data_IF_609660160404
#
_entry.id   IF_609660160404
#
_cell.length_a   1.000
_cell.length_b   1.000
_cell.length_c   1.000
_cell.angle_alpha   90.00
_cell.angle_beta   90.00
_cell.angle_gamma   90.00
#
_symmetry.space_group_name_H-M   'P 1'
#
loop_
_entity.id
_entity.type
_entity.pdbx_description
1 polymer ?
#
# COMPACT_ATOMS: atom_id res chain seq x y z
N UNK A 1 -15.07 -17.92 0.91
CA UNK A 1 -15.78 -17.55 1.98
C UNK A 1 -14.49 -16.58 2.96
N UNK A 2 -14.60 -15.54 3.15
CA UNK A 2 -13.87 -14.84 3.65
C UNK A 2 -13.84 -15.05 5.13
N UNK A 3 -12.56 -15.35 5.71
CA UNK A 3 -12.60 -15.84 7.26
C UNK A 3 -12.88 -14.44 7.86
N UNK A 4 -13.50 -13.98 8.64
CA UNK A 4 -13.35 -12.82 9.43
C UNK A 4 -12.16 -12.91 10.46
N UNK A 5 -11.17 -12.05 10.03
CA UNK A 5 -9.82 -11.59 10.32
C UNK A 5 -10.84 -10.56 11.27
N UNK A 6 -10.63 -10.98 12.95
CA UNK A 6 -10.99 -9.64 14.11
C UNK A 6 -10.38 -9.00 14.43
N UNK A 7 -10.30 -8.05 14.94
CA UNK A 7 -9.35 -7.19 15.60
C UNK A 7 -9.45 -7.40 16.95
N UNK A 8 -8.20 -7.84 16.87
CA UNK A 8 -7.49 -8.10 18.17
C UNK A 8 -7.13 -7.39 19.20
N UNK A 9 -7.54 -7.29 20.53
CA UNK A 9 -7.16 -7.07 21.83
C UNK A 9 -5.92 -5.92 22.06
N UNK A 10 -4.98 -6.84 21.25
CA UNK A 10 -3.85 -5.73 20.87
C UNK A 10 -3.68 -5.18 19.84
N UNK A 11 -4.42 -5.33 18.64
CA UNK A 11 -4.20 -4.14 17.85
C UNK A 11 -3.99 -2.36 18.29
N UNK A 12 -3.30 -1.90 17.78
CA UNK A 12 -2.93 -0.41 18.88
C UNK A 12 -3.74 0.62 18.29
N UNK A 13 -3.71 2.02 18.45
CA UNK A 13 -4.19 2.85 17.99
C UNK A 13 -3.19 3.39 16.55
N UNK A 14 -3.25 3.21 15.54
CA UNK A 14 -2.33 3.77 14.78
C UNK A 14 -3.01 4.50 13.23
N UNK A 15 -1.95 4.46 11.97
CA UNK A 15 -2.15 4.38 10.69
C UNK A 15 -1.97 3.33 9.62
N UNK A 16 -3.02 3.33 8.68
CA UNK A 16 -3.01 2.77 7.47
C UNK A 16 -3.06 3.83 6.79
N UNK A 17 -2.51 3.73 5.24
CA UNK A 17 -2.04 4.30 4.54
C UNK A 17 -1.76 3.97 3.04
N UNK A 18 -1.97 4.34 2.33
CA UNK A 18 -1.63 3.79 0.64
C UNK A 18 -0.89 4.70 -0.09
N UNK A 19 0.21 4.44 -0.32
CA UNK A 19 1.73 5.10 -1.15
C UNK A 19 1.82 4.18 -2.33
N UNK A 20 2.46 5.30 -3.40
CA UNK A 20 2.95 4.87 -4.83
C UNK A 20 4.32 5.40 -5.14
N UNK A 21 5.06 4.65 -5.70
CA UNK A 21 6.47 5.14 -6.38
C UNK A 21 6.28 6.14 -7.04
N UNK A 22 7.11 7.19 -7.36
CA UNK A 22 7.20 8.54 -8.15
C UNK A 22 7.63 7.70 -9.58
N UNK A 23 8.15 7.02 -9.96
CA UNK A 23 8.92 6.34 -11.31
C UNK A 23 7.82 6.30 -11.76
N UNK A 24 6.98 5.34 -10.76
CA UNK A 24 5.62 4.61 -11.39
C UNK A 24 4.54 5.48 -12.06
N UNK A 25 4.27 6.69 -11.77
CA UNK A 25 3.68 7.64 -11.99
C UNK A 25 4.41 8.06 -13.23
N UNK A 26 5.42 8.69 -13.52
CA UNK A 26 5.94 8.89 -14.32
C UNK A 26 6.07 7.90 -15.42
N UNK A 27 6.04 6.63 -15.45
CA UNK A 27 5.91 5.89 -16.52
C UNK A 27 4.50 5.69 -17.21
N UNK A 28 3.45 5.93 -15.92
CA UNK A 28 2.27 5.69 -16.64
C UNK A 28 1.72 6.57 -17.59
N UNK A 29 2.10 8.05 -17.12
CA UNK A 29 2.00 9.21 -17.77
C UNK A 29 2.74 9.34 -18.87
N UNK A 30 4.34 8.76 -19.14
CA UNK A 30 4.93 8.72 -20.43
C UNK A 30 4.27 7.08 -21.76
N UNK A 31 3.12 6.56 -21.11
CA UNK A 31 2.66 5.66 -21.60
C UNK A 31 3.27 4.48 -21.71
N UNK A 32 4.66 4.48 -20.92
CA UNK A 32 5.85 3.27 -21.12
C UNK A 32 4.82 2.06 -20.60
N UNK A 33 3.82 2.12 -19.50
CA UNK A 33 2.90 1.14 -18.77
C UNK A 33 1.39 1.94 -18.72
N UNK A 34 0.42 0.98 -19.57
CA UNK A 34 -0.50 1.17 -19.67
C UNK A 34 -1.85 1.61 -18.09
N UNK A 35 -1.00 0.69 -17.19
CA UNK A 35 -1.93 0.44 -16.06
C UNK A 35 -1.16 0.98 -14.85
N UNK A 36 -1.60 1.47 -13.41
CA UNK A 36 -0.87 2.25 -12.69
C UNK A 36 -0.46 0.79 -11.86
N UNK A 37 0.59 1.03 -11.97
CA UNK A 37 1.40 0.01 -11.49
C UNK A 37 1.79 0.40 -9.63
N UNK A 38 1.22 -0.32 -8.61
CA UNK A 38 1.75 -0.13 -7.20
C UNK A 38 1.00 1.01 -6.21
N UNK A 39 -0.84 0.63 -5.81
CA UNK A 39 -0.71 1.09 -4.72
C UNK A 39 0.10 0.34 -3.52
N UNK A 40 0.84 0.65 -2.89
CA UNK A 40 1.54 -0.29 -1.73
C UNK A 40 0.38 0.17 -0.34
N UNK A 41 0.25 -0.86 0.55
CA UNK A 41 -0.88 -0.30 1.95
C UNK A 41 0.18 -0.71 2.76
N UNK A 42 0.15 -0.04 3.97
CA UNK A 42 1.61 0.05 4.82
C UNK A 42 0.43 0.77 5.95
N UNK A 43 1.52 -0.11 6.98
CA UNK A 43 0.68 0.49 8.61
C UNK A 43 1.86 1.09 9.96
N UNK A 44 1.73 2.05 10.21
CA UNK A 44 2.63 2.61 11.11
C UNK A 44 1.64 2.58 12.67
N UNK A 45 2.41 3.58 13.62
CA UNK A 45 1.77 3.60 14.76
C UNK A 45 2.27 5.69 15.12
N UNK A 46 3.20 5.57 14.06
CA UNK A 46 3.79 7.15 14.00
C UNK A 46 3.07 8.09 12.53
N UNK A 47 2.96 9.21 12.27
CA UNK A 47 2.08 10.17 10.92
C UNK A 47 3.25 9.21 9.68
N UNK A 48 2.13 8.67 8.71
CA UNK A 48 2.09 8.26 7.88
C UNK A 48 3.52 8.55 6.59
N UNK A 49 3.31 10.30 6.58
CA UNK A 49 5.02 10.85 6.28
C UNK A 49 6.06 10.54 6.66
N UNK A 50 6.31 10.13 8.22
CA UNK A 50 7.84 9.95 8.66
C UNK A 50 7.67 8.86 8.03
N UNK A 51 7.07 7.72 7.91
CA UNK A 51 7.50 6.38 7.64
C UNK A 51 7.59 6.38 6.28
N UNK A 52 7.01 6.93 5.06
CA UNK A 52 7.65 7.12 3.87
C UNK A 52 8.85 7.83 3.51
N UNK A 53 8.96 8.62 4.63
CA UNK A 53 10.53 9.65 4.09
C UNK A 53 11.21 8.32 4.71
N UNK A 54 10.97 7.87 5.93
CA UNK A 54 12.34 6.83 6.01
C UNK A 54 12.56 5.81 4.67
N UNK A 55 11.26 5.46 4.12
CA UNK A 55 11.61 4.29 3.11
C UNK A 55 12.18 4.44 1.71
N UNK A 56 11.58 5.83 1.45
CA UNK A 56 12.41 7.16 -0.02
C UNK A 56 13.69 6.52 0.48
N UNK A 57 14.43 7.27 1.98
CA UNK A 57 15.33 7.49 2.00
C UNK A 57 16.36 5.85 2.31
N UNK A 58 15.91 5.05 2.72
CA UNK A 58 16.11 3.38 2.58
C UNK A 58 16.32 3.07 0.94
N UNK A 59 15.45 3.35 0.19
CA UNK A 59 15.31 2.93 -0.80
C UNK A 59 15.81 3.32 -2.28
N UNK A 60 16.73 4.89 -2.09
CA UNK A 60 16.81 5.96 -3.13
C UNK A 60 15.91 6.07 -4.22
N UNK A 61 14.75 6.15 -3.38
CA UNK A 61 13.54 6.26 -4.56
C UNK A 61 12.06 7.66 -3.50
N UNK A 62 11.69 7.77 -4.64
CA UNK A 62 10.74 8.76 -3.96
C UNK A 62 8.77 8.79 -3.99
N UNK A 63 8.37 8.20 -2.55
CA UNK A 63 7.35 7.71 -2.80
C UNK A 63 6.56 8.73 -2.38
N UNK A 64 5.01 8.92 -2.54
CA UNK A 64 3.44 9.54 -2.24
C UNK A 64 2.96 9.02 -1.41
N UNK A 65 2.02 9.32 -0.87
CA UNK A 65 0.88 9.18 -0.02
C UNK A 65 -0.27 8.95 -0.81
N UNK A 66 -0.93 8.42 -1.14
CA UNK A 66 -2.68 8.87 -1.81
C UNK A 66 -3.48 9.04 -1.03
N UNK A 67 -3.56 8.04 -0.23
CA UNK A 67 -4.27 8.19 1.41
C UNK A 67 -4.04 7.81 2.40
N UNK A 68 -4.70 8.23 3.44
CA UNK A 68 -4.32 7.77 4.98
C UNK A 68 -5.49 8.30 6.00
N UNK A 69 -5.46 6.89 6.92
CA UNK A 69 -6.50 7.09 7.63
C UNK A 69 -5.96 6.41 9.11
N UNK A 70 -6.58 6.92 9.87
CA UNK A 70 -6.48 6.54 11.59
C UNK A 70 -7.13 5.63 12.00
N UNK A 71 -6.93 4.56 12.60
CA UNK A 71 -7.77 3.45 13.47
C UNK A 71 -7.12 2.97 14.54
N UNK A 72 -7.98 2.95 15.66
CA UNK A 72 -7.95 1.95 16.78
C UNK A 72 -7.47 0.84 16.32
N UNK A 73 -7.56 -0.10 15.36
CA UNK A 73 -7.33 -1.29 14.56
C UNK A 73 -6.57 -1.61 13.90
N UNK A 74 -5.75 -0.25 13.63
CA UNK A 74 -4.70 -0.44 12.22
C UNK A 74 -4.65 -1.71 11.38
N UNK A 75 -3.81 -2.40 12.31
CA UNK A 75 -3.34 -4.01 11.49
C UNK A 75 -4.79 -4.82 11.06
N UNK A 76 -5.97 -4.88 11.98
CA UNK A 76 -7.32 -5.41 11.03
C UNK A 76 -7.28 -4.70 10.07
N UNK A 77 -7.31 -3.25 10.36
CA UNK A 77 -7.70 -2.58 8.98
C UNK A 77 -6.91 -2.86 7.34
N UNK A 78 -5.58 -2.70 7.72
CA UNK A 78 -4.29 -3.09 6.95
C UNK A 78 -4.71 -4.21 6.31
N UNK A 79 -4.82 -5.63 6.90
CA UNK A 79 -5.82 -6.98 6.45
C UNK A 79 -6.67 -6.88 5.85
N UNK A 80 -7.78 -6.06 6.49
CA UNK A 80 -9.08 -6.27 5.32
C UNK A 80 -8.61 -5.05 3.96
N UNK A 81 -7.94 -4.29 4.07
CA UNK A 81 -7.50 -3.19 2.58
C UNK A 81 -6.97 -4.36 1.56
N UNK A 82 -5.89 -5.13 2.28
CA UNK A 82 -5.20 -6.22 1.50
C UNK A 82 -5.77 -7.10 0.68
N UNK A 83 -6.73 -7.25 1.54
CA UNK A 83 -7.70 -8.91 0.96
C UNK A 83 -8.55 -8.30 -0.14
N UNK A 84 -9.11 -6.88 0.23
CA UNK A 84 -10.32 -5.70 -0.95
C UNK A 84 -9.44 -5.65 -1.83
N UNK A 85 -8.60 -5.67 -1.66
CA UNK A 85 -6.99 -5.29 -3.13
C UNK A 85 -6.80 -6.51 -3.74
N UNK A 86 -6.17 -7.60 -3.06
CA UNK A 86 -6.29 -8.52 -3.71
C UNK A 86 -7.18 -9.27 -4.37
N UNK A 87 -8.55 -8.70 -4.10
CA UNK A 87 -9.60 -8.68 -5.37
C UNK A 87 -9.79 -8.20 -6.32
N UNK A 88 -8.99 -6.99 -6.41
CA UNK A 88 -8.60 -6.28 -7.24
C UNK A 88 -7.20 -7.04 -8.17
N UNK A 89 -7.33 -7.10 -9.60
CA UNK A 89 -6.69 -7.28 -10.26
C UNK A 89 -5.36 -7.60 -9.69
N UNK A 90 -4.55 -8.04 -9.58
CA UNK A 90 -3.04 -8.61 -8.96
C UNK A 90 -2.32 -8.43 -10.10
N UNK A 91 -0.87 -7.84 -10.79
CA UNK A 91 -0.20 -8.11 -11.97
C UNK A 91 1.24 -8.28 -11.01
N UNK A 92 1.27 -9.52 -10.90
CA UNK A 92 2.72 -9.75 -10.49
C UNK A 92 4.02 -8.96 -10.78
N UNK A 93 4.69 -8.49 -10.17
CA UNK A 93 5.66 -7.96 -10.65
C UNK A 93 7.01 -8.90 -10.22
N UNK A 94 8.38 -8.67 -10.85
CA UNK A 94 9.35 -9.09 -10.86
C UNK A 94 10.57 -9.23 -9.94
N UNK A 95 10.58 -10.41 -9.33
CA UNK A 95 10.83 -10.55 -7.97
C UNK A 95 12.18 -10.19 -7.35
N UNK A 96 12.73 -8.92 -7.49
CA UNK A 96 13.95 -8.42 -6.57
C UNK A 96 13.43 -8.42 -5.27
N UNK A 97 12.38 -7.58 -4.63
CA UNK A 97 11.87 -6.88 -3.82
C UNK A 97 11.12 -8.04 -2.04
N UNK A 98 11.09 -9.05 -2.92
CA UNK A 98 10.67 -10.48 -1.96
C UNK A 98 9.94 -10.23 -1.07
N UNK A 99 8.61 -9.13 -1.16
CA UNK A 99 7.47 -9.21 -0.38
C UNK A 99 6.52 -7.92 -0.43
N UNK A 100 6.60 -7.59 -2.30
CA UNK A 100 5.69 -6.62 -2.33
C UNK A 100 4.12 -7.08 -2.97
N UNK A 101 3.44 -6.89 -2.49
CA UNK A 101 1.86 -7.41 -3.29
C UNK A 101 1.66 -5.67 -3.62
N UNK A 102 1.17 -6.27 -4.86
CA UNK A 102 0.78 -4.99 -6.00
C UNK A 102 -0.85 -5.18 -6.19
N UNK A 103 -1.08 -3.72 -6.05
CA UNK A 103 -2.22 -3.93 -6.40
C UNK A 103 -2.97 -2.77 -7.56
N UNK A 104 -3.92 -3.41 -8.69
CA UNK A 104 -4.44 -2.33 -9.53
C UNK A 104 -6.02 -1.59 -9.05
N UNK A 105 -6.03 -0.46 -9.07
CA UNK A 105 -7.09 -0.03 -9.23
C UNK A 105 -7.73 0.09 -10.08
N UNK A 106 -8.78 -0.57 -11.08
CA UNK A 106 -8.91 -0.32 -12.37
C UNK A 106 -10.19 1.03 -11.64
N UNK A 107 -10.35 2.01 -12.61
CA UNK A 107 -11.51 2.68 -12.33
C UNK A 107 -12.75 2.25 -13.53
N UNK A 108 -14.03 1.85 -13.01
CA UNK A 108 -14.66 1.69 -13.20
C UNK A 108 -15.42 3.14 -14.30
#
# INVERSE_FOLDING_TARGET
MLTLYKPRATDGVGYVYVLQRKTDMLKYREGVIDHILLHKIGMTCKEPQTRVNQQSRANGEEYHILAWFKSSFHKYFEYACHRYFQDCRVVKCDSKDGGTEWFLIEPQ
#
